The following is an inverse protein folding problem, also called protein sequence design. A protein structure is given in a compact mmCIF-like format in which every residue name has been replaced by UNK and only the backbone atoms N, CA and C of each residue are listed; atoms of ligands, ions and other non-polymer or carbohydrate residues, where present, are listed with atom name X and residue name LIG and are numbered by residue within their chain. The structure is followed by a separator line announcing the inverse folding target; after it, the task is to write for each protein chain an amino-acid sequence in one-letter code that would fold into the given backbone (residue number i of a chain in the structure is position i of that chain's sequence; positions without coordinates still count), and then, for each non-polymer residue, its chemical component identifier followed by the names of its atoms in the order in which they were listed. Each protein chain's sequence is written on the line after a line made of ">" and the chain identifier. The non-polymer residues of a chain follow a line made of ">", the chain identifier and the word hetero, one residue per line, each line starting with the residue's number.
data_IF_693318330253
#
_entry.id   IF_693318330253
#
_cell.length_a   1.000
_cell.length_b   1.000
_cell.length_c   1.000
_cell.angle_alpha   90.00
_cell.angle_beta   90.00
_cell.angle_gamma   90.00
#
_symmetry.space_group_name_H-M   'P 1'
#
loop_
_entity.id
_entity.type
_entity.pdbx_description
1 polymer ?
#
# COMPACT_ATOMS: atom_id res chain seq x y z
N UNK A 1 -19.47 -9.20 20.46
CA UNK A 1 -19.46 -8.55 19.27
C UNK A 1 -18.67 -7.63 19.31
N UNK A 2 -17.62 -7.12 18.72
CA UNK A 2 -16.99 -6.06 19.00
C UNK A 2 -15.29 -5.87 17.57
N UNK A 3 -15.05 -7.02 17.71
CA UNK A 3 -13.15 -7.07 17.07
C UNK A 3 -13.44 -6.54 15.66
N UNK A 4 -14.52 -7.35 14.45
CA UNK A 4 -14.19 -6.70 13.51
C UNK A 4 -14.88 -4.96 12.94
N UNK A 5 -15.19 -4.10 13.54
CA UNK A 5 -15.23 -2.83 13.76
C UNK A 5 -14.23 -1.82 14.36
N UNK A 6 -13.59 -2.61 15.24
CA UNK A 6 -12.38 -1.19 16.14
C UNK A 6 -11.00 -1.40 14.98
N UNK A 7 -11.23 -2.77 14.17
CA UNK A 7 -10.21 -2.97 13.81
C UNK A 7 -9.97 -2.28 12.11
N UNK A 8 -11.06 -1.80 11.47
CA UNK A 8 -11.41 -1.10 10.63
C UNK A 8 -11.36 0.52 10.94
N UNK A 9 -11.87 0.74 12.11
CA UNK A 9 -11.67 2.22 12.34
C UNK A 9 -9.64 2.85 13.01
N UNK A 10 -9.45 1.70 13.59
CA UNK A 10 -7.81 2.03 13.22
C UNK A 10 -7.14 1.96 12.29
N UNK A 11 -7.76 1.30 10.76
CA UNK A 11 -6.95 1.68 9.87
C UNK A 11 -7.63 2.92 8.83
N UNK A 12 -8.77 2.95 9.15
CA UNK A 12 -8.91 4.45 8.73
C UNK A 12 -8.52 5.62 9.18
N UNK A 13 -8.44 5.56 10.21
CA UNK A 13 -7.42 6.83 10.77
C UNK A 13 -5.69 6.84 10.98
N UNK A 14 -5.49 5.44 10.76
CA UNK A 14 -4.07 5.33 10.05
C UNK A 14 -3.98 5.95 8.53
N UNK A 15 -4.65 5.35 7.83
CA UNK A 15 -4.72 6.48 6.41
C UNK A 15 -4.78 7.55 6.50
N UNK A 16 -6.12 8.51 7.78
CA UNK A 16 -6.23 9.56 7.59
C UNK A 16 -4.49 10.21 8.08
N UNK A 17 -3.95 9.79 8.94
CA UNK A 17 -2.89 10.58 9.46
C UNK A 17 -1.33 10.20 8.61
N UNK A 18 -1.67 9.33 7.74
CA UNK A 18 -0.54 9.12 6.60
C UNK A 18 -0.59 10.11 5.90
N UNK A 19 -1.98 10.42 4.98
CA UNK A 19 -2.53 11.44 3.71
C UNK A 19 -2.29 12.61 4.49
N UNK A 20 -2.54 12.94 5.98
CA UNK A 20 -1.89 14.23 6.56
C UNK A 20 -0.49 14.45 6.76
N UNK A 21 0.57 13.62 7.04
CA UNK A 21 1.61 13.63 6.88
C UNK A 21 2.46 13.65 6.01
N UNK A 22 2.34 12.45 4.78
CA UNK A 22 3.04 12.38 3.92
C UNK A 22 2.26 13.13 2.61
N UNK A 23 1.06 13.59 2.25
CA UNK A 23 0.62 14.19 1.22
C UNK A 23 -0.14 13.08 0.60
N UNK A 24 -1.27 13.60 -0.51
CA UNK A 24 -2.17 13.09 -0.57
C UNK A 24 -2.06 12.13 -2.08
N UNK A 25 -0.17 11.93 -2.51
CA UNK A 25 -0.08 11.29 -4.29
C UNK A 25 0.88 10.07 -3.35
N UNK A 26 0.63 8.81 -4.43
CA UNK A 26 1.46 7.58 -4.13
C UNK A 26 3.12 7.96 -3.93
N UNK A 27 3.79 7.35 -3.30
CA UNK A 27 5.43 7.92 -2.58
C UNK A 27 5.86 7.15 -3.48
N UNK A 28 5.79 6.36 -4.28
CA UNK A 28 6.11 5.40 -5.29
C UNK A 28 6.01 6.08 -6.86
N UNK A 29 5.28 6.52 -7.58
CA UNK A 29 4.73 6.71 -8.78
C UNK A 29 4.47 8.17 -8.58
N UNK A 30 3.87 8.87 -7.58
CA UNK A 30 2.93 10.28 -7.43
C UNK A 30 1.75 10.07 -7.96
N UNK A 31 0.79 9.10 -8.55
CA UNK A 31 -0.52 9.48 -8.56
C UNK A 31 -0.83 9.70 -7.43
N UNK A 32 -1.91 10.54 -8.22
CA UNK A 32 -2.50 12.17 -6.95
C UNK A 32 -4.07 11.45 -6.91
N UNK A 33 -5.26 10.42 -7.17
CA UNK A 33 -6.31 10.45 -6.56
C UNK A 33 -6.30 9.41 -5.24
N UNK A 34 -5.74 10.07 -4.18
CA UNK A 34 -5.96 9.62 -3.03
C UNK A 34 -7.14 9.04 -2.38
N UNK A 35 -8.11 8.60 -3.05
CA UNK A 35 -9.20 7.62 -2.15
C UNK A 35 -8.49 6.72 -2.47
N UNK A 36 -7.75 6.21 -3.30
CA UNK A 36 -7.56 4.88 -3.67
C UNK A 36 -6.00 4.47 -3.43
N UNK A 37 -5.41 5.35 -2.29
CA UNK A 37 -4.13 4.83 -1.90
C UNK A 37 -4.56 4.00 -0.90
N UNK A 38 -3.48 3.26 -0.72
CA UNK A 38 -3.61 1.81 0.53
C UNK A 38 -2.66 2.40 0.80
N UNK A 39 -2.64 1.47 2.34
CA UNK A 39 -1.29 1.47 2.96
C UNK A 39 -0.69 0.44 2.79
N UNK A 40 0.89 0.17 2.73
CA UNK A 40 1.04 -1.11 2.64
C UNK A 40 2.35 -1.07 3.83
N UNK A 41 2.57 -2.35 4.08
CA UNK A 41 3.78 -2.78 5.46
C UNK A 41 4.73 -2.93 5.16
N UNK A 42 5.81 -2.50 4.68
CA UNK A 42 7.30 -2.39 3.86
C UNK A 42 7.72 -3.93 4.02
N UNK A 43 7.88 -4.26 5.59
CA UNK A 43 8.21 -6.09 6.08
C UNK A 43 6.99 -7.06 5.58
N UNK A 44 5.70 -6.55 4.99
CA UNK A 44 4.72 -7.33 5.08
C UNK A 44 4.03 -8.15 5.82
N UNK A 45 4.47 -7.41 7.26
CA UNK A 45 3.67 -7.50 8.54
C UNK A 45 2.38 -7.07 8.77
N UNK A 46 1.38 -7.06 8.54
CA UNK A 46 0.34 -6.10 9.12
C UNK A 46 0.23 -6.31 10.70
N UNK A 47 1.00 -6.69 11.31
CA UNK A 47 1.19 -6.11 12.74
C UNK A 47 2.03 -5.46 13.49
N UNK A 48 2.53 -4.67 12.23
CA UNK A 48 3.98 -4.06 12.81
C UNK A 48 3.20 -2.29 11.84
N UNK A 49 2.84 -1.59 12.84
CA UNK A 49 1.94 -0.28 12.47
C UNK A 49 2.67 1.21 12.81
N UNK A 50 4.38 0.25 12.96
CA UNK A 50 5.45 1.60 13.18
C UNK A 50 5.25 2.15 11.86
N UNK A 51 5.08 3.57 11.78
CA UNK A 51 4.74 4.85 10.58
C UNK A 51 5.87 4.19 9.78
N UNK A 52 6.95 4.61 10.24
CA UNK A 52 8.19 3.93 9.53
C UNK A 52 8.29 2.92 8.34
N UNK A 53 7.39 1.93 8.76
CA UNK A 53 7.38 0.76 8.50
C UNK A 53 6.31 0.67 7.09
N UNK A 54 5.24 2.36 7.34
CA UNK A 54 4.07 2.14 6.06
C UNK A 54 4.49 2.80 5.01
N UNK A 55 4.19 2.94 4.13
CA UNK A 55 3.92 3.72 3.00
C UNK A 55 2.50 3.51 2.27
N UNK A 56 2.54 4.78 1.82
CA UNK A 56 0.80 4.87 1.28
C UNK A 56 0.99 4.77 -0.64
N UNK A 57 0.51 4.07 -0.72
CA UNK A 57 0.70 3.56 -2.65
C UNK A 57 0.17 3.28 -3.20
N UNK A 58 -0.27 3.40 -4.38
CA UNK A 58 -1.57 3.39 -5.54
C UNK A 58 -1.79 1.79 -5.77
N UNK A 59 -3.04 1.50 -6.11
CA UNK A 59 -3.64 0.07 -6.14
C UNK A 59 -2.41 -0.68 -6.95
N UNK A 60 -1.96 0.26 -8.08
CA UNK A 60 -0.59 -0.60 -8.89
C UNK A 60 0.28 -0.71 -8.57
N UNK A 61 1.25 0.02 -7.70
CA UNK A 61 2.31 0.07 -6.88
C UNK A 61 2.18 -1.31 -5.83
N UNK A 62 1.24 -1.13 -5.49
CA UNK A 62 0.77 -2.05 -3.99
C UNK A 62 0.30 -3.76 -5.03
N UNK A 63 -0.09 -4.03 -6.40
CA UNK A 63 0.03 -5.31 -6.62
C UNK A 63 1.69 -5.23 -7.81
N UNK A 64 2.23 -4.36 -7.70
CA UNK A 64 3.78 -4.71 -8.38
C UNK A 64 4.57 -5.12 -6.74
N UNK A 65 4.68 -4.41 -6.48
CA UNK A 65 4.99 -4.90 -4.42
C UNK A 65 4.76 -6.52 -4.34
N UNK A 66 3.44 -6.80 -4.59
CA UNK A 66 3.44 -8.12 -3.38
C UNK A 66 3.50 -9.14 -5.23
N UNK A 67 3.49 -8.78 -6.28
CA UNK A 67 3.22 -9.73 -7.82
C UNK A 67 4.50 -9.29 -9.00
N UNK A 68 4.78 -8.68 -8.80
CA UNK A 68 5.36 -8.27 -10.34
C UNK A 68 7.02 -9.28 -10.07
N UNK A 69 7.67 -9.79 -9.29
CA UNK A 69 8.66 -10.54 -9.04
C UNK A 69 8.30 -12.01 -9.31
N UNK A 70 7.19 -12.13 -9.09
CA UNK A 70 6.12 -13.73 -9.35
C UNK A 70 5.71 -14.13 -10.57
N UNK A 71 5.88 -12.95 -11.60
CA UNK A 71 4.82 -12.98 -12.53
C UNK A 71 5.98 -13.81 -13.57
N UNK A 72 5.20 -14.79 -14.48
CA UNK A 72 5.54 -15.63 -15.05
C UNK A 72 5.54 -15.00 -16.63
N UNK A 73 5.44 -13.96 -16.70
CA UNK A 73 6.35 -12.83 -18.05
C UNK A 73 7.71 -13.02 -17.63
N UNK A 74 8.61 -13.02 -16.22
CA UNK A 74 9.74 -12.15 -16.24
C UNK A 74 10.60 -13.42 -16.64
N UNK A 75 10.43 -14.30 -17.36
CA UNK A 75 10.78 -15.12 -18.10
C UNK A 75 10.83 -15.17 -19.53
N UNK A 76 9.93 -14.35 -20.56
CA UNK A 76 9.66 -14.19 -21.49
C UNK A 76 9.90 -13.10 -22.53
N UNK A 77 10.76 -13.72 -23.55
CA UNK A 77 11.64 -13.17 -24.18
C UNK A 77 10.55 -12.07 -25.29
N UNK A 78 10.16 -10.71 -25.14
CA UNK A 78 9.99 -10.21 -26.43
C UNK A 78 10.41 -10.24 -27.84
N UNK A 79 12.01 -10.87 -27.75
CA UNK A 79 12.60 -9.95 -28.99
C UNK A 79 12.43 -11.62 -29.68
N UNK A 80 11.03 -11.63 -30.23
CA UNK A 80 11.21 -12.34 -31.86
C UNK A 80 9.71 -11.51 -32.93
#
# INVERSE_FOLDING_TARGET
>A
MSRLHDKVDHQQRLKLRLLKQRGKKCERCGYSKFQILHIHHKDRNRGNNILDNLALICPNCHYEEHYLEKSWLNGYNLHH
#
